data_IF_215343090842
#
_entry.id   IF_215343090842
#
_cell.length_a   1.000
_cell.length_b   1.000
_cell.length_c   1.000
_cell.angle_alpha   90.00
_cell.angle_beta   90.00
_cell.angle_gamma   90.00
#
_symmetry.space_group_name_H-M   'P 1'
#
loop_
_entity.id
_entity.type
_entity.pdbx_description
1 polymer ?
#
# COMPACT_ATOMS: atom_id res chain seq x y z
N UNK A 1 16.64 16.60 15.32
CA UNK A 1 17.07 15.25 15.45
C UNK A 1 17.51 14.63 14.20
N UNK A 2 18.65 14.38 14.10
CA UNK A 2 19.08 13.52 12.15
C UNK A 2 18.41 12.20 12.25
N UNK A 3 17.40 11.73 11.55
CA UNK A 3 17.16 10.91 11.28
C UNK A 3 18.34 9.70 10.83
N UNK A 4 17.98 8.45 11.29
CA UNK A 4 18.89 7.17 10.82
C UNK A 4 18.66 7.25 9.39
N UNK A 5 19.86 6.50 8.67
CA UNK A 5 20.32 6.42 6.99
C UNK A 5 18.93 5.32 7.29
N UNK A 6 18.51 4.83 7.85
CA UNK A 6 17.55 3.25 7.40
C UNK A 6 16.10 3.91 8.19
N UNK A 7 15.53 5.12 8.62
CA UNK A 7 14.39 5.93 8.26
C UNK A 7 13.87 6.42 7.22
N UNK A 8 15.48 7.04 7.07
CA UNK A 8 15.06 7.74 5.49
C UNK A 8 15.22 7.11 4.19
N UNK A 9 15.52 6.02 3.96
CA UNK A 9 15.65 5.09 3.33
C UNK A 9 13.95 4.24 3.26
N UNK A 10 13.48 3.52 4.64
CA UNK A 10 12.17 3.50 4.72
C UNK A 10 11.22 4.39 3.43
N UNK A 11 11.32 5.52 4.81
CA UNK A 11 10.60 6.74 4.02
C UNK A 11 10.34 7.17 2.46
N UNK A 12 11.58 7.30 1.79
CA UNK A 12 11.75 6.89 -0.16
C UNK A 12 11.12 5.69 -0.53
N UNK A 13 11.75 4.70 0.05
CA UNK A 13 10.64 3.56 -0.31
C UNK A 13 8.97 3.37 -0.18
N UNK A 14 9.03 3.69 0.72
CA UNK A 14 7.10 3.35 1.23
C UNK A 14 6.92 4.78 0.15
N UNK A 15 6.73 5.70 0.12
CA UNK A 15 6.71 6.84 -0.97
C UNK A 15 6.81 6.16 -2.49
N UNK A 16 7.85 5.64 -2.42
CA UNK A 16 7.75 5.08 -3.96
C UNK A 16 6.97 3.94 -4.66
N UNK A 17 6.66 3.30 -3.29
CA UNK A 17 6.20 2.09 -3.45
C UNK A 17 4.67 2.01 -3.95
N UNK A 18 4.25 3.53 -2.74
CA UNK A 18 2.46 3.64 -2.66
C UNK A 18 2.61 4.36 -4.49
N UNK A 19 3.07 5.36 -4.34
CA UNK A 19 3.21 6.14 -5.45
C UNK A 19 3.12 5.44 -6.79
N UNK A 20 3.69 4.14 -6.69
CA UNK A 20 3.46 2.96 -7.99
C UNK A 20 2.19 2.68 -8.06
N UNK A 21 1.62 1.93 -7.25
CA UNK A 21 0.30 1.35 -6.86
C UNK A 21 -0.60 2.53 -7.20
N UNK A 22 -0.65 3.73 -7.17
CA UNK A 22 -1.73 4.57 -7.08
C UNK A 22 -1.37 4.66 -9.01
N UNK A 23 0.09 4.80 -9.65
CA UNK A 23 -0.53 4.94 -11.01
C UNK A 23 -0.66 3.91 -11.83
N UNK A 24 -0.13 2.53 -11.27
CA UNK A 24 -0.75 1.35 -12.12
C UNK A 24 -2.18 1.15 -11.66
N UNK A 25 -3.17 1.92 -10.30
CA UNK A 25 -4.66 1.80 -10.51
C UNK A 25 -5.00 3.18 -11.09
N UNK A 26 -4.27 4.26 -11.60
CA UNK A 26 -4.86 5.30 -12.35
C UNK A 26 -4.48 4.66 -13.81
N UNK A 27 -3.73 3.68 -14.18
CA UNK A 27 -3.16 3.63 -15.99
C UNK A 27 -4.70 3.03 -16.32
N UNK A 28 -5.00 1.81 -15.32
CA UNK A 28 -5.73 0.43 -15.63
C UNK A 28 -7.85 0.96 -15.65
N UNK A 29 -7.62 2.85 -14.71
CA UNK A 29 -9.58 3.20 -14.87
C UNK A 29 -9.94 2.95 -16.26
N UNK A 30 -9.27 3.20 -17.45
CA UNK A 30 -10.01 3.49 -18.67
C UNK A 30 -11.00 1.79 -19.03
N UNK A 31 -10.12 0.92 -18.61
CA UNK A 31 -10.48 -0.51 -18.56
C UNK A 31 -11.37 -1.43 -18.16
N UNK A 32 -11.36 -0.62 -16.59
CA UNK A 32 -12.38 -1.25 -15.61
C UNK A 32 -13.67 -0.64 -15.91
N UNK A 33 -13.54 0.87 -16.27
CA UNK A 33 -14.75 1.43 -16.16
C UNK A 33 -15.61 0.60 -17.56
N UNK A 34 -14.72 0.23 -18.58
CA UNK A 34 -15.90 -0.89 -19.48
C UNK A 34 -16.62 -1.93 -19.06
N UNK A 35 -15.93 -2.44 -17.69
CA UNK A 35 -16.92 -3.63 -17.39
C UNK A 35 -17.84 -3.07 -16.62
N UNK A 36 -17.53 -2.31 -15.38
CA UNK A 36 -18.74 -1.47 -14.99
C UNK A 36 -18.06 0.03 -14.50
N UNK A 37 -19.15 0.85 -13.95
CA UNK A 37 -18.85 2.70 -13.24
C UNK A 37 -18.40 2.10 -11.88
N UNK A 38 -18.89 1.22 -11.38
CA UNK A 38 -17.92 1.07 -9.89
C UNK A 38 -16.92 0.86 -9.32
N UNK A 39 -16.25 -0.52 -10.65
CA UNK A 39 -15.12 -0.60 -10.38
C UNK A 39 -14.23 0.79 -11.00
N UNK A 40 -14.52 1.51 -11.66
CA UNK A 40 -13.83 2.84 -12.26
C UNK A 40 -13.58 3.37 -11.28
N UNK A 41 -14.93 4.19 -10.34
CA UNK A 41 -14.58 4.66 -9.72
C UNK A 41 -14.22 4.16 -8.07
N UNK A 42 -13.95 2.49 -7.87
CA UNK A 42 -12.63 1.92 -6.96
C UNK A 42 -11.36 2.15 -7.50
N UNK A 43 -11.03 2.21 -8.58
CA UNK A 43 -9.63 2.34 -9.31
C UNK A 43 -9.16 4.06 -8.87
N UNK A 44 -10.12 4.51 -9.41
CA UNK A 44 -10.24 5.73 -8.94
C UNK A 44 -9.92 6.37 -7.82
N UNK A 45 -10.68 6.21 -6.66
CA UNK A 45 -10.57 6.32 -5.39
C UNK A 45 -9.35 5.91 -4.90
N UNK A 46 -9.02 4.07 -4.95
CA UNK A 46 -6.91 4.02 -4.68
C UNK A 46 -6.28 4.43 -5.10
N UNK A 47 -6.60 4.76 -6.58
CA UNK A 47 -5.02 5.87 -6.86
C UNK A 47 -5.03 7.03 -6.66
N UNK A 48 -6.00 7.83 -6.28
CA UNK A 48 -6.12 9.14 -5.18
C UNK A 48 -5.83 8.83 -3.62
N UNK A 49 -6.22 8.08 -3.28
CA UNK A 49 -5.85 7.52 -1.81
C UNK A 49 -4.16 7.05 -1.47
N UNK A 50 -3.28 6.50 -3.10
CA UNK A 50 -2.32 5.98 -2.80
C UNK A 50 -1.72 7.15 -3.05
N UNK A 51 -1.91 8.27 -3.72
CA UNK A 51 -0.94 9.92 -3.92
C UNK A 51 -1.30 10.29 -2.45
N UNK A 52 -2.25 10.35 -2.17
CA UNK A 52 -2.46 11.34 -0.75
C UNK A 52 -1.73 10.79 0.27
N UNK A 53 -1.41 9.01 0.52
CA UNK A 53 -0.90 8.26 1.81
C UNK A 53 0.54 9.05 0.99
N UNK A 54 1.03 8.71 -0.28
CA UNK A 54 2.66 8.99 -0.80
C UNK A 54 2.75 10.15 -0.09
N UNK A 55 2.35 11.54 -0.48
CA UNK A 55 2.80 12.57 -0.17
C UNK A 55 2.93 12.84 1.77
N UNK A 56 2.04 11.92 2.52
CA UNK A 56 1.48 11.81 3.76
C UNK A 56 2.88 11.00 4.12
N UNK A 57 3.06 10.10 3.87
CA UNK A 57 4.50 9.14 3.80
C UNK A 57 5.97 10.15 3.82
N UNK A 58 6.05 11.06 2.48
CA UNK A 58 7.00 11.72 2.13
C UNK A 58 7.08 13.27 3.75
N UNK A 59 5.81 13.44 4.02
CA UNK A 59 6.19 14.36 4.78
C UNK A 59 6.19 13.82 6.23
N UNK A 60 6.19 12.70 6.07
CA UNK A 60 6.19 12.01 7.92
C UNK A 60 4.49 12.27 8.70
N UNK A 61 3.85 12.41 8.21
CA UNK A 61 2.48 12.56 8.87
C UNK A 61 2.10 10.83 9.82
N UNK A 62 1.18 10.79 10.50
CA UNK A 62 0.80 9.99 11.06
C UNK A 62 -0.30 8.66 10.54
N UNK A 63 -0.91 9.49 9.46
CA UNK A 63 -1.90 9.01 8.70
C UNK A 63 -1.52 8.71 7.39
N UNK A 64 -0.30 8.90 7.00
CA UNK A 64 0.26 8.70 5.74
C UNK A 64 0.58 7.20 5.39
N UNK A 65 1.51 6.64 6.52
CA UNK A 65 1.60 5.36 6.80
C UNK A 65 0.34 3.72 6.59
N UNK A 66 -0.81 4.43 7.64
CA UNK A 66 -1.99 3.66 7.43
C UNK A 66 -2.88 3.95 6.21
N UNK A 67 -3.04 4.72 5.96
CA UNK A 67 -3.70 5.04 4.75
C UNK A 67 -3.18 4.09 3.55
N UNK A 68 -1.84 4.28 3.38
CA UNK A 68 -1.34 3.39 2.06
C UNK A 68 -1.48 1.57 3.02
N UNK A 69 -1.37 1.54 3.63
CA UNK A 69 -1.83 0.06 4.39
C UNK A 69 -3.52 -0.27 3.72
N UNK A 70 -4.40 0.58 3.99
CA UNK A 70 -5.65 0.36 3.48
C UNK A 70 -5.86 0.69 2.30
N UNK A 71 -5.03 1.06 1.46
CA UNK A 71 -5.20 1.14 -0.11
C UNK A 71 -4.27 0.10 -0.63
N UNK A 72 -3.23 -0.45 -0.17
CA UNK A 72 -2.52 -1.65 -0.89
C UNK A 72 -2.62 -2.78 -0.06
N UNK A 73 -3.48 -2.97 0.50
CA UNK A 73 -4.14 -3.95 1.46
C UNK A 73 -5.92 -4.57 1.03
N UNK A 74 -6.56 -2.83 0.79
CA UNK A 74 -7.33 -3.16 0.14
C UNK A 74 -8.00 -3.96 -1.37
N UNK A 75 -6.40 -3.07 -2.22
CA UNK A 75 -6.65 -3.82 -3.43
C UNK A 75 -6.07 -4.96 -3.50
N UNK A 76 -5.16 -5.35 -2.71
CA UNK A 76 -4.73 -6.92 -2.68
C UNK A 76 -5.74 -8.05 -2.89
N UNK A 77 -6.47 -7.62 -1.11
CA UNK A 77 -7.77 -8.48 -0.57
C UNK A 77 -8.74 -8.59 -2.04
N UNK A 78 -8.84 -7.43 -2.65
CA UNK A 78 -10.04 -7.27 -3.63
C UNK A 78 -9.89 -8.03 -5.55
N UNK A 79 -8.19 -8.32 -5.25
CA UNK A 79 -7.77 -8.79 -6.75
C UNK A 79 -8.02 -10.27 -6.04
N UNK A 80 -7.81 -10.68 -4.95
CA UNK A 80 -7.52 -12.42 -4.59
C UNK A 80 -9.88 -12.24 -4.55
N UNK A 81 -10.15 -11.41 -4.18
CA UNK A 81 -11.56 -12.17 -4.18
C UNK A 81 -12.28 -11.79 -5.61
N UNK A 82 -11.68 -11.14 -6.72
CA UNK A 82 -11.72 -11.18 -7.67
C UNK A 82 -11.79 -12.26 -9.08
N UNK A 83 -10.67 -12.81 -7.97
CA UNK A 83 -10.12 -14.55 -9.29
C UNK A 83 -10.95 -15.44 -8.12
N UNK A 84 -11.14 -15.29 -6.74
CA UNK A 84 -11.70 -16.75 -6.18
C UNK A 84 -13.41 -16.81 -6.14
N UNK A 85 -14.30 -15.65 -5.77
CA UNK A 85 -15.51 -15.64 -5.51
C UNK A 85 -16.10 -15.77 -6.79
N UNK A 86 -15.44 -14.07 -7.69
CA UNK A 86 -15.64 -13.40 -8.55
C UNK A 86 -16.26 -11.68 -8.35
N UNK A 87 -16.06 -11.07 -8.89
CA UNK A 87 -16.84 -9.26 -8.55
C UNK A 87 -17.73 -9.45 -9.58
N UNK A 88 -18.83 -8.73 -9.42
CA UNK A 88 -20.33 -8.30 -9.94
C UNK A 88 -19.39 -7.60 -11.08
N UNK A 89 -20.41 -8.11 -12.35
CA UNK A 89 -19.83 -7.63 -13.91
C UNK A 89 -18.49 -7.91 -14.34
N UNK A 90 -16.97 -8.24 -13.33
CA UNK A 90 -16.01 -8.36 -13.65
C UNK A 90 -15.70 -10.16 -13.57
N UNK A 91 -15.60 -10.74 -15.49
CA UNK A 91 -15.34 -12.03 -15.86
C UNK A 91 -13.77 -12.06 -16.26
N UNK A 92 -12.89 -11.51 -15.55
CA UNK A 92 -11.62 -11.47 -15.61
C UNK A 92 -11.08 -13.13 -15.88
N UNK A 93 -10.11 -13.68 -16.84
CA UNK A 93 -9.01 -14.43 -16.95
C UNK A 93 -8.37 -14.27 -15.72
N UNK A 94 -7.53 -15.82 -15.49
CA UNK A 94 -7.09 -16.31 -14.34
C UNK A 94 -5.78 -15.19 -13.96
N UNK A 95 -5.23 -14.45 -14.92
CA UNK A 95 -3.85 -13.39 -14.64
C UNK A 95 -3.52 -12.34 -15.71
N UNK A 96 -3.45 -11.05 -15.35
CA UNK A 96 -3.02 -10.48 -16.02
C UNK A 96 -2.20 -9.21 -15.82
N UNK A 97 -1.21 -8.93 -16.52
CA UNK A 97 -0.15 -8.63 -15.72
C UNK A 97 -0.12 -7.32 -15.37
N UNK A 98 -0.80 -6.18 -15.28
CA UNK A 98 -1.29 -4.92 -14.72
C UNK A 98 -1.03 -5.55 -13.05
N UNK A 99 -2.82 -6.45 -13.19
CA UNK A 99 -2.84 -6.79 -11.71
C UNK A 99 -2.01 -7.73 -10.41
N UNK A 100 -1.03 -8.40 -11.39
CA UNK A 100 0.46 -9.42 -11.24
C UNK A 100 0.78 -7.99 -10.45
N UNK A 101 1.61 -7.11 -11.31
CA UNK A 101 2.66 -6.43 -10.88
C UNK A 101 1.60 -5.43 -9.83
N UNK A 102 0.52 -5.48 -8.94
CA UNK A 102 -0.17 -4.15 -8.30
C UNK A 102 0.15 -5.37 -7.53
N UNK A 103 -0.06 -6.46 -7.23
CA UNK A 103 -0.06 -7.62 -6.19
C UNK A 103 1.49 -7.51 -5.89
N UNK A 104 2.85 -7.54 -6.21
CA UNK A 104 3.78 -7.63 -6.06
C UNK A 104 4.12 -6.62 -5.36
N UNK A 105 3.93 -4.99 -5.89
CA UNK A 105 3.90 -3.56 -5.19
C UNK A 105 3.22 -3.49 -4.05
N UNK A 106 1.67 -3.76 -4.02
CA UNK A 106 1.29 -4.28 -2.73
C UNK A 106 1.75 -4.42 -1.63
N UNK A 107 2.02 -6.02 -1.64
CA UNK A 107 3.07 -6.66 -0.80
C UNK A 107 3.92 -6.69 -0.62
N UNK A 108 4.85 -5.98 -0.84
CA UNK A 108 5.91 -4.88 -0.54
C UNK A 108 5.93 -4.15 -0.14
N UNK A 109 4.91 -3.28 0.23
CA UNK A 109 4.56 -2.17 0.45
C UNK A 109 4.06 -2.47 2.20
N UNK A 110 3.13 -3.09 1.89
CA UNK A 110 2.65 -3.57 3.27
C UNK A 110 3.42 -4.52 3.89
N UNK A 111 4.69 -5.15 2.94
CA UNK A 111 5.86 -5.64 3.98
C UNK A 111 6.76 -4.67 4.99
N UNK A 112 7.33 -3.57 3.93
CA UNK A 112 8.02 -2.07 4.34
C UNK A 112 6.87 -2.00 5.54
N UNK A 113 5.59 -1.49 5.74
CA UNK A 113 4.93 -1.20 6.92
C UNK A 113 5.17 -1.40 7.89
N UNK A 114 4.80 -2.99 7.90
CA UNK A 114 4.63 -4.08 9.54
C UNK A 114 6.33 -4.26 9.90
N UNK A 115 7.35 -4.20 8.86
CA UNK A 115 8.78 -4.85 9.55
C UNK A 115 9.14 -3.09 10.13
N UNK A 116 8.28 -1.72 9.95
CA UNK A 116 8.44 -0.31 10.66
C UNK A 116 7.49 -0.60 12.23
N UNK A 117 6.56 -0.96 12.51
CA UNK A 117 5.96 -1.47 13.47
C UNK A 117 6.24 -2.12 14.41
N UNK A 118 7.31 -3.15 13.83
CA UNK A 118 8.22 -4.23 15.00
C UNK A 118 8.92 -3.69 15.42
N UNK A 119 9.92 -2.79 14.68
CA UNK A 119 10.95 -2.48 15.15
C UNK A 119 10.73 -1.29 16.14
N UNK A 120 9.77 -0.61 15.82
CA UNK A 120 9.16 0.50 16.98
C UNK A 120 8.76 -0.42 18.23
N UNK A 121 8.26 -1.36 18.70
CA UNK A 121 7.64 -2.55 19.62
C UNK A 121 9.06 -2.99 20.60
N UNK A 122 9.82 -3.45 19.38
CA UNK A 122 11.07 -3.77 19.73
C UNK A 122 11.84 -2.77 20.55
N UNK A 123 11.87 -1.57 20.29
CA UNK A 123 12.65 -0.55 20.96
C UNK A 123 12.20 -0.19 22.24
N UNK A 124 10.96 -0.07 22.34
CA UNK A 124 9.96 -0.05 23.78
C UNK A 124 10.41 -1.04 24.73
N UNK A 125 10.64 -2.08 24.13
CA UNK A 125 10.93 -3.08 25.30
C UNK A 125 12.43 -3.24 25.88
N UNK A 126 13.34 -2.17 25.41
CA UNK A 126 14.77 -2.59 25.83
C UNK A 126 14.93 -1.44 27.43
N UNK A 127 13.93 -0.38 27.51
CA UNK A 127 14.48 0.74 28.67
C UNK A 127 14.56 0.08 29.96
N UNK A 128 13.78 -1.35 30.14
CA UNK A 128 13.80 -1.34 31.79
C UNK A 128 14.74 -2.27 32.23
N UNK A 129 15.67 -3.19 31.31
CA UNK A 129 16.54 -4.08 32.09
C UNK A 129 17.85 -3.19 32.71
N UNK A 130 18.29 -2.10 32.00
CA UNK A 130 19.72 -1.41 32.25
C UNK A 130 19.18 -0.32 33.41
N UNK A 131 18.54 -0.59 33.97
CA UNK A 131 18.25 0.32 35.73
C UNK A 131 18.46 -0.58 36.68
N UNK A 132 18.77 -1.83 36.52
CA UNK A 132 19.19 -2.93 37.91
C UNK A 132 20.69 -2.72 38.11
N UNK A 133 21.60 -2.17 38.33
CA UNK A 133 22.83 -1.92 38.16
C UNK A 133 23.13 -1.08 39.10
#
# INVERSE_FOLDING_TARGET
MALTNASRKRTLWGTALIALVGLIHLLVVPEYFEFATYLGLLFILNALGSFASAVGIYRRVWWGWPLGAVMAGGAFFMYIESRTIGLPMLNEGWLDLPGVLSLIVEAIFVGVYLSGIRRSATQQQTPLENRSI
#
